data_IF_638180306541
#
_entry.id   IF_638180306541
#
_cell.length_a   1.000
_cell.length_b   1.000
_cell.length_c   1.000
_cell.angle_alpha   90.00
_cell.angle_beta   90.00
_cell.angle_gamma   90.00
#
_symmetry.space_group_name_H-M   'P 1'
#
loop_
_entity.id
_entity.type
_entity.pdbx_description
1 polymer ?
#
# COMPACT_ATOMS: atom_id res chain seq x y z
N UNK A 1 -7.39 -19.93 20.48
CA UNK A 1 -7.92 -18.45 20.11
C UNK A 1 -6.77 -18.63 19.01
N UNK A 2 -7.03 -19.09 17.80
CA UNK A 2 -6.83 -19.41 16.78
C UNK A 2 -6.23 -17.46 16.10
N UNK A 3 -5.22 -17.03 15.92
CA UNK A 3 -5.01 -15.82 15.18
C UNK A 3 -5.07 -16.27 13.69
N UNK A 4 -6.33 -16.06 12.63
CA UNK A 4 -6.59 -16.37 11.52
C UNK A 4 -6.02 -15.27 11.55
N UNK A 5 -4.34 -15.25 10.54
CA UNK A 5 -4.07 -14.35 10.18
C UNK A 5 -4.62 -14.16 8.51
N UNK A 6 -5.64 -13.72 8.76
CA UNK A 6 -6.39 -12.87 7.98
C UNK A 6 -5.31 -12.01 6.90
N UNK A 7 -4.52 -12.21 6.19
CA UNK A 7 -3.79 -11.60 5.61
C UNK A 7 -4.55 -10.50 5.14
N UNK A 8 -4.91 -8.95 5.18
CA UNK A 8 -5.63 -8.25 4.83
C UNK A 8 -5.78 -8.18 2.97
N UNK A 9 -6.75 -8.83 2.76
CA UNK A 9 -6.82 -8.82 1.62
C UNK A 9 -7.92 -7.30 1.03
N UNK A 10 -7.54 -7.14 -0.54
CA UNK A 10 -8.02 -6.09 -1.09
C UNK A 10 -10.13 -5.61 -0.86
N UNK A 11 -10.42 -7.05 -0.85
CA UNK A 11 -11.45 -7.29 -0.87
C UNK A 11 -12.02 -6.55 0.68
N UNK A 12 -11.32 -7.46 1.88
CA UNK A 12 -11.36 -6.90 3.13
C UNK A 12 -11.60 -5.41 3.92
N UNK A 13 -10.49 -4.30 2.73
CA UNK A 13 -10.94 -3.11 2.38
C UNK A 13 -11.97 -2.68 1.69
N UNK A 14 -12.17 -3.52 0.53
CA UNK A 14 -13.44 -2.55 0.48
C UNK A 14 -14.76 -2.32 0.21
N UNK A 15 -15.04 -4.05 0.87
CA UNK A 15 -16.49 -4.05 1.61
C UNK A 15 -16.96 -2.68 2.19
N UNK A 16 -16.53 -2.56 3.71
CA UNK A 16 -16.69 -1.26 4.28
C UNK A 16 -16.47 -0.07 3.43
N UNK A 17 -15.48 0.52 2.56
CA UNK A 17 -15.35 1.49 1.56
C UNK A 17 -16.79 1.76 0.81
N UNK A 18 -17.55 0.51 0.44
CA UNK A 18 -18.75 -0.09 -0.46
C UNK A 18 -19.82 0.48 0.42
N UNK A 19 -19.98 0.21 1.67
CA UNK A 19 -20.73 0.39 2.71
C UNK A 19 -20.82 1.85 2.72
N UNK A 20 -19.71 2.55 3.00
CA UNK A 20 -19.76 4.22 3.55
C UNK A 20 -20.41 4.63 2.14
N UNK A 21 -19.72 4.36 1.12
CA UNK A 21 -20.24 4.71 -0.13
C UNK A 21 -22.09 4.93 -0.32
N UNK A 22 -22.33 3.50 -0.07
CA UNK A 22 -23.81 3.67 -0.13
C UNK A 22 -24.51 3.89 0.84
N UNK A 23 -24.03 4.23 1.75
CA UNK A 23 -24.98 4.56 2.83
C UNK A 23 -24.38 5.77 3.97
N UNK A 24 -23.70 6.41 3.53
CA UNK A 24 -22.85 7.21 4.60
C UNK A 24 -21.84 8.22 3.51
N UNK A 25 -20.87 8.96 3.65
CA UNK A 25 -20.42 9.96 3.03
C UNK A 25 -19.28 9.24 2.04
N UNK A 26 -20.46 9.93 1.01
CA UNK A 26 -19.47 9.34 -0.07
C UNK A 26 -17.56 10.18 -0.44
N UNK A 27 -18.07 11.29 -0.21
CA UNK A 27 -16.81 12.17 -0.03
C UNK A 27 -15.55 11.62 0.35
N UNK A 28 -15.72 11.16 1.15
CA UNK A 28 -14.60 10.13 2.16
C UNK A 28 -14.57 8.86 1.60
N UNK A 29 -15.67 8.02 1.48
CA UNK A 29 -15.43 6.36 0.20
C UNK A 29 -14.65 7.26 -0.91
N UNK A 30 -14.97 8.00 -1.36
CA UNK A 30 -14.50 8.21 -2.86
C UNK A 30 -12.84 8.36 -2.34
N UNK A 31 -12.59 9.39 -1.34
CA UNK A 31 -11.16 9.74 -1.42
C UNK A 31 -10.45 8.52 -0.78
N UNK A 32 -11.05 7.66 0.02
CA UNK A 32 -10.23 6.28 0.65
C UNK A 32 -10.12 5.58 -0.82
N UNK A 33 -10.78 5.35 -1.46
CA UNK A 33 -10.71 4.50 -2.87
C UNK A 33 -9.72 5.05 -4.21
N UNK A 34 -9.79 6.55 -4.26
CA UNK A 34 -8.54 7.21 -4.84
C UNK A 34 -7.66 6.83 -4.47
N UNK A 35 -7.19 6.96 -2.88
CA UNK A 35 -5.92 6.37 -2.15
C UNK A 35 -5.53 4.92 -2.39
N UNK A 36 -6.71 4.18 -2.43
CA UNK A 36 -6.29 2.77 -2.16
C UNK A 36 -6.04 2.38 -4.10
N UNK A 37 -6.18 3.23 -4.60
CA UNK A 37 -5.95 3.00 -6.10
C UNK A 37 -4.31 3.42 -6.32
N UNK A 38 -3.86 4.48 -5.67
CA UNK A 38 -2.85 4.74 -5.59
C UNK A 38 -1.64 4.05 -5.03
N UNK A 39 -2.46 3.56 -3.90
CA UNK A 39 -1.48 2.89 -2.77
C UNK A 39 -1.25 1.29 -3.88
N UNK A 40 -1.88 0.63 -5.19
CA UNK A 40 -2.36 -0.34 -5.44
C UNK A 40 -0.99 -0.03 -6.57
N UNK A 41 -1.12 1.11 -7.39
CA UNK A 41 -0.02 1.35 -8.31
C UNK A 41 1.51 1.49 -7.75
N UNK A 42 1.35 2.04 -6.77
CA UNK A 42 2.85 2.38 -5.94
C UNK A 42 3.47 1.04 -5.37
N UNK A 43 2.45 -0.16 -4.79
CA UNK A 43 3.02 -1.30 -4.69
C UNK A 43 3.40 -1.71 -5.93
N UNK A 44 2.95 -1.78 -6.89
CA UNK A 44 3.11 -2.57 -8.00
C UNK A 44 4.31 -2.44 -8.42
N UNK A 45 4.72 -1.03 -8.79
CA UNK A 45 6.11 0.01 -9.18
C UNK A 45 7.33 -0.88 -8.11
N UNK A 46 6.94 -0.62 -7.11
CA UNK A 46 7.66 -1.60 -5.83
C UNK A 46 8.12 -2.68 -5.76
N UNK A 47 7.17 -3.57 -6.46
CA UNK A 47 6.98 -5.23 -6.44
C UNK A 47 8.05 -5.29 -7.87
N UNK A 48 7.79 -4.24 -8.48
CA UNK A 48 8.86 -4.54 -10.01
C UNK A 48 10.31 -4.22 -9.97
N UNK A 49 10.10 -3.08 -8.76
CA UNK A 49 11.48 -2.58 -8.67
C UNK A 49 12.57 -3.91 -7.97
N UNK A 50 11.39 -4.44 -6.52
CA UNK A 50 12.29 -5.82 -5.76
C UNK A 50 12.59 -6.91 -7.04
N UNK A 51 11.71 -7.16 -8.08
CA UNK A 51 12.27 -7.92 -8.90
C UNK A 51 13.70 -7.53 -9.71
N UNK A 52 13.28 -6.29 -10.31
CA UNK A 52 14.78 -5.90 -11.01
C UNK A 52 16.12 -6.20 -9.67
N UNK A 53 16.13 -6.05 -8.95
CA UNK A 53 16.87 -6.39 -7.20
C UNK A 53 17.16 -7.67 -7.13
N UNK A 54 16.62 -8.70 -6.95
CA UNK A 54 16.22 -10.07 -7.19
C UNK A 54 16.97 -10.91 -8.49
N UNK A 55 16.89 -10.01 -9.74
CA UNK A 55 17.14 -10.79 -10.83
C UNK A 55 18.56 -10.10 -10.94
N UNK A 56 18.85 -9.15 -10.35
CA UNK A 56 20.47 -8.61 -10.77
C UNK A 56 21.77 -9.85 -10.57
N UNK A 57 22.09 -10.17 -11.10
CA UNK A 57 23.57 -10.96 -11.25
C UNK A 57 24.21 -10.61 -12.04
N UNK A 58 26.10 -10.64 -11.11
CA UNK A 58 27.22 -9.70 -11.94
C UNK A 58 27.55 -10.90 -13.10
N UNK A 59 28.22 -10.23 -14.04
CA UNK A 59 29.02 -11.12 -15.18
C UNK A 59 29.32 -12.17 -14.82
N UNK A 60 29.29 -13.02 -13.82
CA UNK A 60 30.03 -14.71 -13.53
C UNK A 60 28.33 -15.43 -12.91
N UNK A 61 27.61 -14.34 -12.54
CA UNK A 61 26.31 -15.10 -11.95
C UNK A 61 26.53 -15.18 -10.36
N UNK A 62 27.51 -14.42 -9.46
CA UNK A 62 26.99 -14.56 -8.16
C UNK A 62 26.59 -13.39 -7.67
N UNK A 63 26.19 -13.57 -6.16
CA UNK A 63 24.99 -12.28 -5.92
C UNK A 63 26.29 -11.20 -5.30
N UNK A 64 25.66 -9.73 -5.98
CA UNK A 64 26.00 -8.82 -6.16
C UNK A 64 26.57 -7.72 -4.63
N UNK A 65 27.98 -7.93 -5.04
CA UNK A 65 28.62 -6.81 -4.22
C UNK A 65 29.12 -5.26 -5.20
N UNK A 66 28.82 -5.49 -6.43
CA UNK A 66 29.53 -4.51 -7.66
C UNK A 66 28.85 -3.61 -8.21
N UNK A 67 27.11 -3.89 -7.67
CA UNK A 67 25.80 -2.72 -7.95
C UNK A 67 25.41 -2.12 -7.10
N UNK A 68 26.06 -1.67 -6.10
CA UNK A 68 25.62 -0.83 -4.95
C UNK A 68 24.59 0.63 -5.70
N UNK A 69 25.15 1.16 -6.65
CA UNK A 69 24.84 2.81 -6.43
C UNK A 69 23.39 2.32 -7.29
N UNK A 70 23.15 1.15 -8.41
CA UNK A 70 22.17 0.78 -9.31
C UNK A 70 20.88 0.41 -8.02
N UNK A 71 21.28 -0.80 -7.26
CA UNK A 71 20.57 -1.15 -6.16
C UNK A 71 20.07 0.33 -5.10
N UNK A 72 20.55 1.34 -4.78
CA UNK A 72 20.13 2.66 -4.05
C UNK A 72 19.59 3.33 -5.10
N UNK A 73 19.56 3.35 -6.24
CA UNK A 73 19.11 3.91 -7.15
C UNK A 73 17.19 2.89 -7.28
N UNK A 74 17.80 1.69 -7.63
CA UNK A 74 16.42 1.29 -7.67
C UNK A 74 14.90 1.18 -6.62
N UNK A 75 15.89 1.03 -5.27
CA UNK A 75 15.47 1.30 -4.04
C UNK A 75 14.99 2.73 -3.69
N UNK A 76 15.69 4.17 -4.01
CA UNK A 76 15.15 5.27 -4.12
C UNK A 76 13.59 5.50 -4.69
N UNK A 77 13.97 5.29 -5.68
CA UNK A 77 12.49 4.96 -6.93
C UNK A 77 11.35 4.06 -6.54
N UNK A 78 11.47 3.33 -6.03
CA UNK A 78 10.16 2.62 -5.11
C UNK A 78 10.00 3.53 -3.96
N UNK A 79 10.56 3.86 -3.06
CA UNK A 79 10.47 4.74 -1.74
C UNK A 79 9.48 6.01 -2.66
N UNK A 80 10.09 6.83 -3.65
CA UNK A 80 9.55 7.53 -3.94
C UNK A 80 8.49 7.49 -4.55
N UNK A 81 7.82 6.07 -5.15
CA UNK A 81 6.41 6.06 -5.52
C UNK A 81 5.66 5.95 -4.62
N UNK A 82 6.38 5.10 -3.45
CA UNK A 82 5.40 4.85 -1.63
C UNK A 82 4.95 6.37 -1.25
N UNK A 83 6.04 7.14 -1.31
CA UNK A 83 6.31 8.49 -0.95
C UNK A 83 5.00 9.10 -1.15
N UNK A 84 4.57 9.12 -3.17
CA UNK A 84 3.47 9.52 -3.73
C UNK A 84 1.95 9.44 -3.17
N UNK A 85 1.71 8.38 -2.26
CA UNK A 85 0.70 7.94 -1.92
C UNK A 85 0.27 8.78 -0.92
N UNK A 86 -1.63 9.33 -0.43
CA UNK A 86 -1.43 10.50 0.43
C UNK A 86 -1.58 9.60 1.63
N UNK A 87 -1.11 10.03 3.15
CA UNK A 87 -1.38 9.41 4.20
C UNK A 87 -2.97 9.37 4.46
N UNK A 88 -3.24 8.23 5.14
CA UNK A 88 -4.18 7.96 5.32
C UNK A 88 -5.28 8.75 6.62
N UNK A 89 -6.60 8.73 6.61
CA UNK A 89 -6.98 9.47 7.47
C UNK A 89 -6.94 8.24 9.00
N UNK A 90 -6.84 8.75 10.04
CA UNK A 90 -6.73 7.22 10.92
C UNK A 90 -8.21 6.77 10.68
N UNK A 91 -8.66 5.78 11.04
CA UNK A 91 -9.52 4.91 10.38
C UNK A 91 -9.88 5.23 12.13
N UNK A 92 -9.73 5.04 13.25
CA UNK A 92 -10.25 5.29 14.55
C UNK A 92 -10.31 6.43 14.93
N UNK A 93 -10.25 8.04 13.81
CA UNK A 93 -10.69 9.00 14.80
C UNK A 93 -12.64 9.42 14.53
N UNK A 94 -13.34 8.27 13.32
CA UNK A 94 -14.31 8.36 13.20
C UNK A 94 -15.38 7.58 13.90
N UNK A 95 -14.72 6.11 14.16
CA UNK A 95 -15.53 5.50 15.44
C UNK A 95 -15.71 5.96 16.45
N UNK A 96 -15.67 6.79 16.97
CA UNK A 96 -15.40 7.28 18.52
C UNK A 96 -16.69 8.34 18.24
N UNK A 97 -16.97 9.31 16.77
CA UNK A 97 -17.75 10.06 17.09
C UNK A 97 -19.18 9.57 16.39
N UNK A 98 -18.90 8.33 16.10
CA UNK A 98 -20.64 7.58 16.28
C UNK A 98 -21.10 7.16 17.76
N UNK A 99 -20.01 6.60 18.70
CA UNK A 99 -20.64 6.34 19.67
C UNK A 99 -20.76 7.05 20.76
N UNK A 100 -20.73 8.73 20.60
CA UNK A 100 -21.02 9.80 21.13
C UNK A 100 -22.24 10.46 21.45
N UNK A 101 -23.10 9.48 20.28
CA UNK A 101 -24.51 9.67 19.65
C UNK A 101 -25.21 9.10 19.68
N UNK A 102 -25.15 8.26 20.53
CA UNK A 102 -25.60 7.09 21.43
C UNK A 102 -26.63 7.67 22.89
#
# INVERSE_FOLDING_TARGET
MDTLNMRPTWLTALLPLLAVWQYGDRSMARSELFRMALSADAAARAARALEQIADMRDRDGHAIEMHRDELRAIARNALAELQRVPPGAPVTAQVWRLEQVG
#
